data_IF_976791098425
#
_entry.id   IF_976791098425
#
_cell.length_a   1.000
_cell.length_b   1.000
_cell.length_c   1.000
_cell.angle_alpha   90.00
_cell.angle_beta   90.00
_cell.angle_gamma   90.00
#
_symmetry.space_group_name_H-M   'P 1'
#
loop_
_entity.id
_entity.type
_entity.pdbx_description
1 polymer ?
#
# COMPACT_ATOMS: atom_id res chain seq x y z
N UNK A 1 37.42 17.39 9.25
CA UNK A 1 36.08 18.29 8.87
C UNK A 1 35.30 16.82 8.04
N UNK A 2 33.76 16.77 8.35
CA UNK A 2 33.20 15.74 7.88
C UNK A 2 31.54 16.14 6.80
N UNK A 3 31.56 15.17 5.34
CA UNK A 3 30.46 15.45 5.23
C UNK A 3 29.28 14.50 5.48
N UNK A 4 28.03 15.08 6.08
CA UNK A 4 26.79 14.01 6.25
C UNK A 4 25.91 14.12 5.24
N UNK A 5 25.11 13.01 4.51
CA UNK A 5 23.65 13.25 4.25
C UNK A 5 22.56 12.66 5.12
N UNK A 6 21.87 13.33 5.66
CA UNK A 6 20.78 13.08 6.74
C UNK A 6 21.47 12.43 7.75
N UNK A 7 21.72 11.35 8.43
CA UNK A 7 22.01 10.39 9.21
C UNK A 7 23.58 10.34 9.32
N UNK A 8 23.80 9.90 7.66
CA UNK A 8 24.80 8.74 7.10
C UNK A 8 25.96 9.95 7.18
N UNK A 9 27.21 9.54 8.20
CA UNK A 9 28.63 10.10 7.15
C UNK A 9 28.79 9.29 5.93
N UNK A 10 29.29 10.62 4.96
CA UNK A 10 29.74 10.40 3.91
C UNK A 10 31.23 10.35 3.56
N UNK A 11 31.80 10.84 4.35
CA UNK A 11 33.29 11.24 4.36
C UNK A 11 33.72 11.86 5.46
N UNK A 12 34.76 11.50 6.42
CA UNK A 12 35.55 12.33 7.25
C UNK A 12 36.90 12.69 6.59
N UNK A 13 37.64 13.84 7.01
CA UNK A 13 39.16 14.67 6.41
C UNK A 13 39.89 14.53 7.97
N UNK A 14 40.81 14.30 7.64
CA UNK A 14 42.26 14.95 9.15
C UNK A 14 42.21 16.41 8.70
N UNK A 15 41.92 17.19 9.49
CA UNK A 15 42.46 18.30 9.21
C UNK A 15 43.40 18.85 10.11
N UNK A 16 45.09 19.36 9.55
CA UNK A 16 45.77 19.42 10.42
C UNK A 16 45.07 20.38 11.53
N UNK A 17 45.75 20.73 12.62
CA UNK A 17 45.60 21.64 14.07
C UNK A 17 46.31 23.25 13.38
N UNK A 18 45.21 24.43 13.17
CA UNK A 18 45.55 25.67 12.92
C UNK A 18 47.02 26.20 13.93
N UNK A 19 47.33 25.23 14.59
CA UNK A 19 48.68 25.99 14.80
C UNK A 19 49.66 26.50 14.00
N UNK A 20 49.78 25.96 12.99
CA UNK A 20 50.89 26.15 11.75
C UNK A 20 50.45 27.30 10.86
N UNK A 21 49.09 28.04 10.78
CA UNK A 21 48.93 29.10 9.74
C UNK A 21 49.34 30.10 10.34
N UNK A 22 50.41 30.66 9.60
CA UNK A 22 51.36 31.80 9.75
C UNK A 22 50.87 32.09 8.26
N UNK A 23 50.02 33.57 8.61
CA UNK A 23 49.97 34.67 7.41
C UNK A 23 49.92 34.68 5.86
N UNK A 24 49.40 33.36 5.60
CA UNK A 24 49.45 33.64 4.21
C UNK A 24 47.92 33.02 3.40
N UNK A 25 47.40 33.58 2.82
CA UNK A 25 45.98 34.06 2.24
C UNK A 25 45.58 32.08 2.11
N UNK A 26 44.14 31.68 2.73
CA UNK A 26 43.70 30.88 2.75
C UNK A 26 43.06 29.93 1.45
N UNK A 27 44.39 29.51 0.65
CA UNK A 27 43.88 28.56 -0.79
C UNK A 27 42.90 27.62 -0.51
N UNK A 28 41.53 27.63 -1.19
CA UNK A 28 40.86 27.02 -0.92
C UNK A 28 41.43 25.25 -0.75
N UNK A 29 40.96 24.85 -0.29
CA UNK A 29 41.54 23.14 -0.04
C UNK A 29 40.56 22.68 -0.12
N UNK A 30 40.97 21.79 -1.58
CA UNK A 30 39.85 20.49 -2.35
C UNK A 30 40.35 19.44 -1.34
N UNK A 31 39.36 18.89 -1.23
CA UNK A 31 39.51 17.28 -0.48
C UNK A 31 39.04 16.31 -1.44
N UNK A 32 39.56 14.94 -1.73
CA UNK A 32 39.28 14.12 -2.63
C UNK A 32 38.42 13.67 -1.88
N UNK A 33 37.20 13.05 -2.24
CA UNK A 33 36.48 11.63 -1.63
C UNK A 33 37.08 10.39 -1.30
N UNK A 34 37.80 10.21 -2.34
CA UNK A 34 39.11 9.27 -2.31
C UNK A 34 40.03 9.12 -1.10
N UNK A 35 40.18 9.85 -0.31
CA UNK A 35 40.80 10.21 0.89
C UNK A 35 39.79 10.25 2.26
N UNK A 36 38.79 9.70 1.98
CA UNK A 36 38.32 10.26 3.35
C UNK A 36 38.19 8.78 3.83
N UNK A 37 38.48 8.88 5.13
CA UNK A 37 38.43 7.85 6.24
C UNK A 37 37.73 6.43 6.18
N UNK A 38 37.01 6.67 5.85
CA UNK A 38 35.72 5.92 5.25
C UNK A 38 35.80 5.14 4.55
N UNK A 39 36.46 5.65 3.42
CA UNK A 39 36.95 4.49 1.97
C UNK A 39 38.61 4.17 1.89
N UNK A 40 39.15 4.97 3.08
CA UNK A 40 40.75 5.01 2.63
C UNK A 40 41.00 3.27 2.56
N UNK A 41 40.50 2.56 3.56
CA UNK A 41 40.66 0.66 3.43
C UNK A 41 39.88 -0.01 2.67
N UNK A 42 39.29 0.68 1.68
CA UNK A 42 38.78 -0.90 0.48
C UNK A 42 38.34 -0.05 -1.12
N UNK A 43 38.82 -0.70 -2.25
CA UNK A 43 38.70 -0.65 -3.56
C UNK A 43 37.15 -0.41 -3.77
N UNK A 44 36.61 -1.42 -3.71
CA UNK A 44 35.34 -1.76 -3.56
C UNK A 44 34.69 -0.10 -3.06
N UNK A 45 35.13 -0.04 -1.99
CA UNK A 45 33.98 0.94 -0.90
C UNK A 45 34.84 2.20 -1.68
N UNK A 46 35.39 2.97 -2.35
CA UNK A 46 36.27 3.65 -2.96
C UNK A 46 34.69 3.93 -4.83
N UNK A 47 35.16 2.65 -5.18
CA UNK A 47 34.54 2.91 -6.04
C UNK A 47 32.95 2.76 -6.54
N UNK A 48 32.39 1.92 -5.43
CA UNK A 48 31.07 2.19 -4.88
C UNK A 48 30.81 3.33 -4.18
N UNK A 49 31.29 3.97 -3.97
CA UNK A 49 30.73 5.59 -3.05
C UNK A 49 30.88 6.25 -4.10
N UNK A 50 32.33 6.73 -5.00
CA UNK A 50 32.18 7.66 -6.00
C UNK A 50 31.03 7.18 -6.82
N UNK A 51 31.01 5.98 -7.57
CA UNK A 51 29.21 5.85 -8.52
C UNK A 51 28.50 6.39 -7.79
N UNK A 52 28.03 6.01 -6.73
CA UNK A 52 26.88 6.60 -6.14
C UNK A 52 26.69 7.65 -5.65
N UNK A 53 27.72 8.62 -5.38
CA UNK A 53 27.81 9.99 -5.17
C UNK A 53 27.92 10.90 -6.74
N UNK A 54 28.52 10.13 -7.57
CA UNK A 54 28.50 11.10 -8.75
C UNK A 54 26.77 10.62 -9.36
N UNK A 55 26.14 9.54 -9.68
CA UNK A 55 24.85 9.58 -9.85
C UNK A 55 23.91 10.42 -9.19
N UNK A 56 24.31 10.80 -7.67
CA UNK A 56 23.68 11.73 -7.20
C UNK A 56 24.02 13.13 -6.95
N UNK A 57 24.52 13.33 -7.76
CA UNK A 57 25.15 14.75 -7.74
C UNK A 57 24.31 15.62 -8.74
N UNK A 58 23.40 16.86 -8.12
CA UNK A 58 22.52 17.44 -8.81
C UNK A 58 22.85 18.88 -9.00
N UNK A 59 24.46 18.88 -8.95
CA UNK A 59 25.43 20.25 -9.25
C UNK A 59 25.36 20.57 -10.83
N UNK A 60 25.36 21.48 -11.86
CA UNK A 60 25.54 21.87 -12.66
C UNK A 60 26.70 21.20 -13.45
N UNK A 61 26.94 20.37 -14.74
CA UNK A 61 28.24 19.85 -14.76
C UNK A 61 29.26 20.33 -15.02
N UNK A 62 29.56 21.79 -15.31
CA UNK A 62 30.50 22.62 -15.10
C UNK A 62 31.25 23.16 -12.89
N UNK A 63 30.15 22.69 -12.54
CA UNK A 63 30.53 22.73 -11.07
C UNK A 63 31.39 22.02 -9.80
N UNK A 64 32.77 22.77 -9.75
CA UNK A 64 33.94 21.94 -8.39
C UNK A 64 33.10 21.70 -7.45
N UNK A 65 32.08 21.75 -7.52
CA UNK A 65 31.41 21.11 -6.09
C UNK A 65 30.63 19.82 -6.96
N UNK A 66 29.82 19.39 -5.71
CA UNK A 66 28.73 18.12 -5.57
C UNK A 66 28.07 18.42 -4.92
N UNK A 67 26.59 18.41 -4.90
CA UNK A 67 25.46 18.34 -4.85
C UNK A 67 24.90 17.38 -4.78
N UNK A 68 24.74 17.40 -2.97
CA UNK A 68 23.81 16.22 -2.68
C UNK A 68 22.23 16.45 -2.48
N UNK A 69 21.30 17.08 -2.93
CA UNK A 69 20.45 17.43 -3.13
C UNK A 69 19.23 16.50 -3.78
N UNK A 70 18.67 16.09 -3.00
CA UNK A 70 17.38 15.08 -3.08
C UNK A 70 15.82 15.89 -3.29
N UNK A 71 15.40 15.56 -3.83
CA UNK A 71 13.81 16.30 -4.19
C UNK A 71 12.63 15.76 -3.20
N UNK A 72 13.37 14.18 -2.86
CA UNK A 72 12.06 13.81 -1.80
C UNK A 72 13.33 12.98 -0.71
N UNK A 73 12.28 13.17 0.62
CA UNK A 73 12.63 12.13 1.83
C UNK A 73 13.12 10.98 1.61
N UNK A 74 12.31 9.99 0.64
CA UNK A 74 12.21 8.80 0.31
C UNK A 74 13.54 8.43 -0.50
N UNK A 75 14.29 9.49 -1.77
CA UNK A 75 15.36 9.62 -2.51
C UNK A 75 16.54 9.85 -1.68
N UNK A 76 16.34 10.60 -0.43
CA UNK A 76 17.76 10.86 0.64
C UNK A 76 17.73 8.91 1.42
N UNK A 77 16.63 9.06 1.97
CA UNK A 77 16.55 7.50 2.61
C UNK A 77 17.10 6.38 1.34
N UNK A 78 16.78 6.37 0.24
CA UNK A 78 17.48 5.59 -0.92
C UNK A 78 19.21 5.72 -0.78
N UNK A 79 18.99 6.69 -1.09
CA UNK A 79 20.89 7.26 -0.77
C UNK A 79 21.56 6.73 0.63
N UNK A 80 21.05 7.27 1.80
CA UNK A 80 21.15 6.65 2.71
C UNK A 80 21.94 5.20 3.10
N UNK A 81 20.48 4.10 2.25
CA UNK A 81 20.69 3.01 2.32
C UNK A 81 21.50 2.20 1.21
N UNK A 82 21.64 2.67 0.51
CA UNK A 82 22.43 2.35 -0.89
C UNK A 82 24.34 2.53 -0.38
N UNK A 83 24.49 3.92 0.58
CA UNK A 83 25.68 4.05 1.11
C UNK A 83 26.48 3.10 2.29
N UNK A 84 25.19 2.04 2.84
CA UNK A 84 25.41 1.60 3.71
C UNK A 84 26.28 0.54 2.99
N UNK A 85 25.90 0.02 1.82
CA UNK A 85 25.75 -1.54 1.14
C UNK A 85 27.28 -1.11 0.43
N UNK A 86 27.93 -0.04 0.02
CA UNK A 86 28.91 0.36 -0.53
C UNK A 86 30.16 -0.73 -0.44
N UNK A 87 30.40 -1.34 1.17
CA UNK A 87 31.52 -2.28 0.79
C UNK A 87 31.05 -3.64 0.31
N UNK A 88 30.30 -3.97 -0.94
CA UNK A 88 29.55 -5.13 -1.55
C UNK A 88 30.34 -5.10 -2.50
N UNK A 89 30.95 -5.81 -3.49
CA UNK A 89 31.39 -6.46 -4.62
C UNK A 89 30.70 -5.35 -5.48
N UNK A 90 32.01 -4.80 -6.75
CA UNK A 90 30.99 -3.72 -7.20
C UNK A 90 29.95 -4.03 -8.47
N UNK A 91 30.22 -5.35 -8.92
CA UNK A 91 29.25 -6.18 -9.54
C UNK A 91 27.31 -6.21 -8.69
N UNK A 92 28.00 -6.66 -7.41
CA UNK A 92 26.54 -6.86 -6.66
C UNK A 92 26.18 -5.79 -6.58
N UNK A 93 26.70 -4.40 -6.28
CA UNK A 93 26.43 -3.26 -6.07
C UNK A 93 25.78 -2.55 -7.17
N UNK A 94 25.93 -2.96 -8.40
CA UNK A 94 26.32 -1.87 -9.45
C UNK A 94 24.49 -2.40 -9.50
N UNK A 95 24.33 -3.78 -9.39
CA UNK A 95 22.98 -4.59 -10.06
C UNK A 95 21.77 -4.28 -8.55
N UNK A 96 22.04 -4.11 -7.18
CA UNK A 96 21.34 -3.72 -6.11
C UNK A 96 21.37 -2.01 -6.64
N UNK A 97 21.86 -1.11 -7.19
CA UNK A 97 21.47 0.34 -7.50
C UNK A 97 20.68 0.25 -9.02
N UNK A 98 20.77 -0.80 -9.95
CA UNK A 98 20.16 -0.83 -10.59
C UNK A 98 19.04 -1.45 -10.71
N UNK A 99 18.62 -2.41 -9.98
CA UNK A 99 17.61 -2.87 -9.32
C UNK A 99 16.45 -2.07 -8.39
N UNK A 100 16.95 -1.50 -7.48
CA UNK A 100 16.47 -0.20 -7.28
C UNK A 100 15.72 1.53 -7.59
N UNK A 101 16.96 1.37 -8.96
CA UNK A 101 16.47 2.32 -10.04
C UNK A 101 15.12 1.72 -10.90
N UNK A 102 15.18 0.67 -11.40
CA UNK A 102 14.42 -0.12 -11.69
C UNK A 102 13.21 -0.64 -11.01
N UNK A 103 12.73 -0.43 -9.61
CA UNK A 103 12.04 -0.30 -8.80
C UNK A 103 11.23 0.96 -8.84
N UNK A 104 11.74 1.90 -9.39
CA UNK A 104 11.41 2.79 -9.15
C UNK A 104 11.29 4.45 -10.38
N UNK A 105 11.82 3.45 -11.53
CA UNK A 105 11.66 3.55 -12.85
C UNK A 105 10.37 3.30 -13.19
N UNK A 106 10.00 1.65 -13.25
CA UNK A 106 9.24 1.53 -14.04
C UNK A 106 7.41 2.05 -14.13
N UNK A 107 7.01 2.46 -14.98
CA UNK A 107 5.65 2.77 -15.68
C UNK A 107 4.40 1.95 -14.55
N UNK A 108 4.76 0.88 -14.18
CA UNK A 108 3.76 0.08 -13.31
C UNK A 108 4.26 0.47 -11.43
N UNK A 109 3.77 1.77 -11.35
CA UNK A 109 3.48 1.76 -9.81
C UNK A 109 2.45 1.70 -9.52
N UNK A 110 2.03 1.04 -8.27
CA UNK A 110 0.95 0.87 -7.86
C UNK A 110 -0.33 1.53 -8.42
N UNK A 111 -1.27 1.18 -8.90
CA UNK A 111 -2.38 1.71 -9.50
C UNK A 111 -2.84 2.80 -8.55
N UNK A 112 -3.16 4.22 -8.85
CA UNK A 112 -3.29 5.11 -7.66
C UNK A 112 -1.99 5.69 -7.15
N UNK A 113 -1.63 6.86 -7.77
CA UNK A 113 -0.77 7.79 -7.45
C UNK A 113 -1.29 8.98 -6.80
N UNK A 114 -3.46 8.94 -5.61
CA UNK A 114 -4.05 9.90 -5.61
C UNK A 114 -3.66 9.22 -4.01
N UNK A 115 -3.04 9.15 -3.03
CA UNK A 115 -2.96 9.51 -1.47
C UNK A 115 -3.16 11.33 -1.22
N UNK A 116 -3.67 11.90 -1.04
CA UNK A 116 -3.48 13.31 -0.43
C UNK A 116 -2.85 12.92 0.85
N UNK A 117 -1.66 13.22 0.78
CA UNK A 117 -0.82 13.53 2.14
C UNK A 117 -0.96 14.43 3.07
N UNK A 118 -2.47 14.82 2.96
CA UNK A 118 -2.98 15.36 4.23
C UNK A 118 -2.50 14.97 5.40
N UNK A 119 -1.54 14.89 6.17
CA UNK A 119 -1.47 14.83 7.18
C UNK A 119 -1.75 15.97 8.51
N UNK A 120 -3.27 15.45 9.15
CA UNK A 120 -3.44 16.91 9.86
C UNK A 120 -2.10 17.21 10.88
N UNK A 121 -2.31 18.04 11.10
CA UNK A 121 -1.50 18.68 12.11
C UNK A 121 -1.65 18.58 13.73
N UNK A 122 -0.90 18.06 13.76
CA UNK A 122 -0.76 17.87 15.41
C UNK A 122 0.17 18.24 16.29
N UNK A 123 -0.15 18.88 17.23
CA UNK A 123 0.52 20.22 18.40
C UNK A 123 1.31 19.11 18.71
N UNK A 124 2.48 19.38 19.05
CA UNK A 124 3.95 18.64 19.51
C UNK A 124 3.73 18.49 21.30
N UNK A 125 3.62 17.64 21.34
CA UNK A 125 2.87 17.08 23.17
C UNK A 125 1.71 16.76 23.76
N UNK A 126 0.89 16.25 22.45
CA UNK A 126 -0.44 15.42 22.49
C UNK A 126 -0.44 13.89 22.60
N UNK A 127 -0.75 13.61 23.91
CA UNK A 127 -1.04 12.14 23.73
C UNK A 127 -2.28 11.59 23.59
N UNK A 128 -2.50 10.89 22.67
CA UNK A 128 -4.26 10.43 22.63
C UNK A 128 -4.38 9.79 24.39
N UNK A 129 -5.60 10.27 25.13
CA UNK A 129 -6.09 9.53 26.19
C UNK A 129 -7.28 9.08 25.50
N UNK A 130 -7.47 7.51 25.77
CA UNK A 130 -8.78 6.46 25.78
C UNK A 130 -9.56 6.50 26.55
N UNK A 131 -9.49 7.63 27.53
CA UNK A 131 -10.09 7.77 28.62
C UNK A 131 -10.57 9.46 28.52
N UNK A 132 -10.37 9.92 27.55
CA UNK A 132 -10.99 11.25 27.76
C UNK A 132 -11.95 11.31 26.99
N UNK A 133 -13.04 12.37 26.98
CA UNK A 133 -14.42 12.67 26.82
C UNK A 133 -14.43 12.70 24.98
N UNK A 134 -13.39 12.92 24.72
CA UNK A 134 -13.10 12.93 23.28
C UNK A 134 -11.94 12.23 22.42
N UNK A 135 -11.68 11.13 21.61
CA UNK A 135 -10.75 10.54 21.11
C UNK A 135 -10.68 11.04 20.18
N UNK A 136 -9.08 11.51 19.84
CA UNK A 136 -8.82 11.94 18.39
C UNK A 136 -9.10 10.85 17.34
N UNK A 137 -9.63 11.40 16.07
CA UNK A 137 -9.54 10.82 15.24
C UNK A 137 -8.31 9.74 14.66
N UNK A 138 -7.58 10.20 14.84
CA UNK A 138 -6.15 10.02 14.68
C UNK A 138 -5.36 8.51 15.70
N UNK A 139 -6.04 8.32 16.79
CA UNK A 139 -6.00 7.98 18.34
C UNK A 139 -5.53 6.38 17.39
N UNK A 140 -6.26 5.77 16.52
CA UNK A 140 -5.64 4.25 16.09
C UNK A 140 -4.54 4.50 15.66
N UNK A 141 -3.95 5.71 15.14
CA UNK A 141 -2.62 5.53 14.29
C UNK A 141 -1.39 5.27 15.20
N UNK A 142 -1.61 5.52 16.63
CA UNK A 142 -0.95 6.48 17.90
C UNK A 142 -0.45 5.30 18.41
N UNK A 143 -1.63 3.84 19.07
CA UNK A 143 -1.77 2.74 19.24
C UNK A 143 -1.42 1.39 18.44
N UNK A 144 -0.71 1.73 16.90
CA UNK A 144 -0.62 0.83 15.66
C UNK A 144 0.81 0.34 16.59
N UNK A 145 0.98 -0.90 16.93
CA UNK A 145 2.38 -1.23 16.99
C UNK A 145 3.36 -1.01 15.75
N UNK A 146 4.25 -0.64 15.92
CA UNK A 146 5.23 -0.15 15.20
C UNK A 146 6.34 -0.47 15.13
N UNK A 147 6.59 -2.16 14.46
CA UNK A 147 7.67 -2.89 14.71
C UNK A 147 8.99 -2.02 14.52
N UNK A 148 10.28 -2.36 15.90
CA UNK A 148 11.19 -1.34 15.83
C UNK A 148 12.39 -2.64 15.02
N UNK A 149 11.84 -3.57 14.98
CA UNK A 149 12.79 -4.24 13.88
C UNK A 149 12.11 -5.17 12.57
N UNK A 150 12.42 -4.94 11.59
CA UNK A 150 11.63 -5.38 10.44
C UNK A 150 11.64 -7.26 10.48
N UNK A 151 10.83 -7.50 10.93
CA UNK A 151 10.76 -9.16 10.75
C UNK A 151 10.03 -9.37 9.46
N UNK A 152 10.62 -9.66 8.14
CA UNK A 152 10.37 -10.39 7.04
C UNK A 152 9.74 -11.68 7.70
N UNK A 153 8.05 -11.57 6.96
CA UNK A 153 7.61 -12.59 7.20
C UNK A 153 6.71 -13.15 5.98
N UNK A 154 6.68 -14.42 5.70
CA UNK A 154 5.56 -15.25 4.88
C UNK A 154 4.52 -15.18 5.01
N UNK A 155 3.70 -14.54 4.06
CA UNK A 155 1.96 -14.49 3.89
C UNK A 155 1.46 -15.88 2.77
N UNK A 156 0.50 -15.91 2.65
CA UNK A 156 0.28 -16.89 1.66
C UNK A 156 -1.68 -15.81 1.49
N UNK A 157 -1.51 -15.70 0.28
CA UNK A 157 -2.72 -15.40 -0.28
C UNK A 157 -3.76 -16.79 -0.91
N UNK A 158 -4.94 -16.50 -0.36
CA UNK A 158 -5.94 -18.00 -0.34
C UNK A 158 -7.28 -17.06 -0.78
N UNK A 159 -8.14 -18.10 -1.53
CA UNK A 159 -9.31 -17.50 -2.21
C UNK A 159 -10.41 -18.09 -0.96
N UNK A 160 -11.50 -17.82 -1.49
CA UNK A 160 -12.70 -18.05 -0.48
C UNK A 160 -13.05 -19.46 0.44
N UNK A 161 -12.43 -20.42 -0.62
CA UNK A 161 -12.28 -21.97 0.14
C UNK A 161 -10.72 -22.42 0.42
N UNK A 162 -10.30 -21.24 1.12
CA UNK A 162 -8.99 -21.74 1.73
C UNK A 162 -7.96 -21.89 0.94
N UNK A 163 -8.58 -22.02 -0.68
CA UNK A 163 -7.10 -22.74 -2.08
C UNK A 163 -5.56 -21.30 -2.01
N UNK A 164 -4.36 -21.91 -2.07
CA UNK A 164 -3.36 -20.97 -2.62
C UNK A 164 -3.46 -20.30 -3.95
N UNK A 165 -3.03 -18.38 -3.92
CA UNK A 165 -3.72 -18.03 -5.51
C UNK A 165 -2.49 -17.22 -5.65
N UNK A 166 -1.68 -18.22 -6.73
CA UNK A 166 -0.88 -18.08 -7.26
C UNK A 166 -1.03 -16.96 -8.65
N UNK A 167 0.26 -16.38 -9.30
CA UNK A 167 -0.16 -14.97 -10.28
C UNK A 167 -0.22 -13.65 -10.07
N UNK A 168 -0.26 -13.44 -8.33
CA UNK A 168 -0.92 -12.29 -8.01
C UNK A 168 0.30 -11.37 -7.60
N UNK A 169 0.52 -10.20 -8.17
CA UNK A 169 1.26 -8.83 -8.10
C UNK A 169 0.99 -8.61 -6.84
N UNK A 170 2.08 -8.71 -5.73
CA UNK A 170 1.99 -8.31 -4.63
C UNK A 170 3.04 -6.64 -4.56
N UNK A 171 2.85 -5.60 -3.92
CA UNK A 171 3.86 -4.22 -3.26
C UNK A 171 3.24 -4.12 -1.51
N UNK A 172 4.87 -4.09 -1.10
CA UNK A 172 5.01 -3.41 0.12
C UNK A 172 5.70 -2.51 0.44
N UNK A 173 6.20 -2.06 1.28
CA UNK A 173 7.07 -0.98 1.50
C UNK A 173 8.77 -1.75 1.68
N UNK A 174 8.44 -2.36 1.77
CA UNK A 174 9.34 -3.84 1.79
C UNK A 174 10.29 -4.71 1.09
N UNK A 175 9.02 -4.71 0.01
CA UNK A 175 9.46 -5.20 -1.09
C UNK A 175 8.15 -5.34 -2.24
N UNK A 176 8.65 -5.87 -3.83
CA UNK A 176 7.56 -6.61 -4.80
C UNK A 176 7.78 -8.00 -4.91
N UNK A 177 6.91 -9.09 -5.97
CA UNK A 177 7.01 -9.56 -6.38
C UNK A 177 5.80 -10.11 -6.86
N UNK A 178 5.32 -11.43 -7.22
CA UNK A 178 4.07 -12.18 -7.66
C UNK A 178 4.02 -13.57 -6.41
N UNK A 179 2.71 -13.86 -6.30
CA UNK A 179 2.41 -14.79 -5.35
C UNK A 179 3.27 -16.15 -6.08
N UNK A 180 3.53 -17.34 -5.30
CA UNK A 180 4.39 -18.71 -5.82
C UNK A 180 3.47 -19.39 -6.26
N UNK A 181 3.49 -20.11 -6.78
CA UNK A 181 2.39 -21.58 -6.59
C UNK A 181 1.26 -22.19 -5.25
N UNK A 182 1.88 -21.62 -4.39
CA UNK A 182 0.71 -21.92 -3.33
C UNK A 182 0.46 -21.02 -2.72
N UNK A 183 0.52 -19.67 -3.58
CA UNK A 183 -0.05 -18.45 -2.93
C UNK A 183 0.67 -17.83 -2.07
N UNK A 184 1.79 -17.89 -2.03
CA UNK A 184 2.90 -17.00 -0.73
C UNK A 184 3.79 -15.71 -1.43
N UNK A 185 3.99 -15.41 -0.60
CA UNK A 185 4.31 -13.91 -0.71
C UNK A 185 5.34 -13.34 0.43
N UNK A 186 6.38 -12.56 0.06
CA UNK A 186 6.82 -11.96 1.49
C UNK A 186 6.69 -10.20 2.35
N UNK A 187 6.29 -10.51 3.08
CA UNK A 187 6.21 -8.86 3.57
C UNK A 187 6.38 -8.94 5.24
N UNK A 188 6.77 -7.76 5.44
CA UNK A 188 7.15 -7.38 7.25
C UNK A 188 6.29 -6.96 8.07
N UNK A 189 5.93 -7.26 8.79
CA UNK A 189 4.58 -7.27 10.10
C UNK A 189 4.16 -5.65 10.06
N UNK A 190 3.26 -5.26 10.10
CA UNK A 190 2.28 -4.20 10.08
C UNK A 190 2.73 -3.56 9.32
N UNK A 191 3.26 -3.62 7.88
CA UNK A 191 3.02 -3.00 6.26
C UNK A 191 1.36 -3.28 5.86
N UNK A 192 1.33 -1.97 4.79
CA UNK A 192 0.27 -2.35 4.23
C UNK A 192 0.88 -2.59 3.01
N UNK A 193 0.33 -4.27 2.79
CA UNK A 193 0.51 -5.20 1.44
C UNK A 193 -0.84 -4.36 0.44
N UNK A 194 -0.33 -4.27 -0.62
CA UNK A 194 -1.10 -3.76 -2.09
C UNK A 194 -1.20 -4.93 -2.99
N UNK A 195 -2.22 -5.51 -3.62
CA UNK A 195 -2.37 -6.68 -4.15
C UNK A 195 -2.95 -6.67 -5.60
N UNK A 196 -2.67 -6.70 -6.71
CA UNK A 196 -2.82 -6.19 -8.32
C UNK A 196 -2.70 -7.48 -9.03
N UNK A 197 -3.00 -7.35 -10.17
CA UNK A 197 -2.60 -8.02 -11.64
C UNK A 197 -2.21 -6.87 -12.70
N UNK A 198 -1.50 -6.59 -12.91
CA UNK A 198 -0.71 -5.85 -13.69
C UNK A 198 -1.07 -4.21 -13.28
N UNK A 199 -1.74 -3.66 -14.11
CA UNK A 199 -2.63 -2.21 -13.55
C UNK A 199 -3.47 -2.75 -13.15
N UNK A 200 -3.92 -3.91 -12.77
CA UNK A 200 -5.50 -3.87 -12.51
C UNK A 200 -5.45 -3.63 -10.42
N UNK A 201 -6.34 -3.14 -9.73
CA UNK A 201 -5.81 -3.05 -8.32
C UNK A 201 -7.26 -3.63 -7.90
N UNK A 202 -7.08 -5.43 -6.85
CA UNK A 202 -7.45 -5.76 -6.40
C UNK A 202 -7.56 -5.34 -4.82
N UNK A 203 -6.51 -4.42 -4.13
CA UNK A 203 -6.92 -3.73 -2.76
C UNK A 203 -6.00 -4.13 -1.99
N UNK A 204 -5.79 -3.58 -0.87
CA UNK A 204 -4.82 -3.47 0.16
C UNK A 204 -5.37 -4.27 1.77
N UNK A 205 -4.79 -4.33 2.14
CA UNK A 205 -4.61 -5.23 3.25
C UNK A 205 -3.23 -4.76 4.50
N UNK A 206 -3.43 -4.59 5.67
CA UNK A 206 -2.09 -4.45 6.57
C UNK A 206 -2.07 -5.96 6.97
N UNK A 207 -0.83 -6.26 6.61
CA UNK A 207 0.21 -7.20 6.96
C UNK A 207 0.45 -7.78 8.68
N UNK A 208 -0.71 -7.82 9.42
CA UNK A 208 -1.05 -8.46 10.37
C UNK A 208 -1.21 -9.90 11.24
N UNK A 209 -1.25 -10.86 10.14
CA UNK A 209 -1.47 -12.08 9.49
C UNK A 209 -0.68 -12.78 8.80
N UNK A 210 -0.46 -14.69 8.86
CA UNK A 210 -0.13 -15.04 7.97
C UNK A 210 -0.75 -15.45 6.91
N UNK A 211 -2.29 -15.37 7.05
CA UNK A 211 -2.94 -15.56 6.11
C UNK A 211 -4.14 -14.78 5.71
N UNK A 212 -4.05 -14.43 4.21
CA UNK A 212 -4.36 -12.83 3.42
C UNK A 212 -5.92 -14.00 3.14
N UNK A 213 -6.97 -13.56 3.23
CA UNK A 213 -8.04 -13.80 2.17
C UNK A 213 -8.60 -13.16 1.06
N UNK A 214 -8.38 -13.50 -0.25
CA UNK A 214 -9.16 -11.89 -1.14
C UNK A 214 -9.89 -11.37 -0.87
N UNK A 215 -11.03 -11.90 0.07
CA UNK A 215 -12.42 -11.08 0.49
C UNK A 215 -12.16 -9.86 1.58
N UNK A 216 -10.72 -10.18 1.77
CA UNK A 216 -10.33 -9.39 3.09
C UNK A 216 -9.40 -8.23 2.62
N UNK A 217 -9.32 -8.08 1.06
CA UNK A 217 -8.59 -7.16 0.15
C UNK A 217 -9.40 -5.54 0.03
N UNK A 218 -10.62 -6.20 0.34
CA UNK A 218 -11.72 -4.89 -0.25
C UNK A 218 -12.62 -4.82 1.07
N UNK A 219 -13.82 -4.06 1.09
CA UNK A 219 -14.53 -4.01 2.41
C UNK A 219 -16.02 -4.41 1.50
N UNK A 220 -16.63 -5.19 2.07
CA UNK A 220 -18.13 -5.16 2.00
C UNK A 220 -18.36 -6.43 0.74
N UNK A 221 -18.57 -5.97 -0.24
CA UNK A 221 -19.14 -6.81 -1.91
C UNK A 221 -17.78 -6.71 -2.43
N UNK A 222 -17.04 -5.67 -2.31
CA UNK A 222 -15.62 -5.65 -3.06
C UNK A 222 -14.39 -6.62 -2.72
N UNK A 223 -14.86 -7.20 -1.50
CA UNK A 223 -13.88 -8.71 -1.49
C UNK A 223 -14.71 -9.77 -2.18
N UNK A 224 -15.74 -9.78 -2.15
CA UNK A 224 -16.10 -11.08 -2.97
C UNK A 224 -16.15 -11.28 -4.46
N UNK A 225 -16.17 -9.83 -4.92
CA UNK A 225 -15.82 -9.87 -6.27
C UNK A 225 -14.30 -9.96 -6.76
N UNK A 226 -13.80 -9.38 -5.69
CA UNK A 226 -12.34 -9.95 -5.98
C UNK A 226 -12.22 -11.25 -5.91
N UNK A 227 -12.63 -12.19 -5.37
CA UNK A 227 -12.82 -13.92 -5.14
C UNK A 227 -13.33 -14.30 -6.55
N UNK A 228 -14.38 -13.56 -6.95
CA UNK A 228 -15.12 -14.22 -8.59
C UNK A 228 -14.10 -13.88 -9.47
N UNK A 229 -13.50 -12.62 -9.21
CA UNK A 229 -12.93 -11.96 -10.66
C UNK A 229 -11.46 -13.02 -10.72
N UNK A 230 -10.67 -12.91 -9.82
CA UNK A 230 -9.75 -14.59 -9.62
C UNK A 230 -10.08 -15.65 -10.34
N UNK A 231 -10.92 -15.92 -9.15
CA UNK A 231 -12.28 -17.52 -9.77
C UNK A 231 -11.92 -17.35 -11.17
N UNK A 232 -13.10 -16.46 -11.56
CA UNK A 232 -13.24 -16.49 -13.45
C UNK A 232 -11.91 -16.53 -14.36
N UNK A 233 -10.84 -15.70 -14.04
CA UNK A 233 -9.58 -15.86 -14.82
C UNK A 233 -8.64 -16.80 -14.24
N UNK A 234 -8.54 -17.52 -13.14
CA UNK A 234 -7.80 -18.42 -12.51
C UNK A 234 -7.85 -19.75 -13.56
N UNK A 235 -7.04 -20.70 -14.05
CA UNK A 235 -6.93 -22.16 -14.06
C UNK A 235 -6.09 -22.68 -12.76
N UNK A 236 -6.81 -24.26 -12.72
CA UNK A 236 -6.68 -25.20 -11.28
C UNK A 236 -5.36 -25.58 -11.48
N UNK A 237 -4.46 -24.85 -10.45
CA UNK A 237 -3.22 -25.38 -10.54
C UNK A 237 -2.63 -26.92 -9.80
N UNK A 238 -1.51 -26.92 -9.13
CA UNK A 238 -1.19 -28.35 -8.57
C UNK A 238 -1.76 -28.01 -7.05
N UNK A 239 -2.00 -28.97 -6.16
CA UNK A 239 -2.72 -28.85 -4.94
C UNK A 239 -4.13 -28.07 -4.78
N UNK A 240 -5.26 -28.01 -5.90
CA UNK A 240 -6.48 -27.09 -6.20
C UNK A 240 -5.59 -25.59 -5.88
N UNK A 241 -4.42 -25.57 -6.25
CA UNK A 241 -4.10 -23.14 -6.22
C UNK A 241 -4.99 -23.02 -7.47
N UNK A 242 -5.14 -22.29 -7.67
CA UNK A 242 -5.93 -21.19 -8.56
C UNK A 242 -4.47 -20.33 -8.49
N UNK A 243 -4.40 -20.11 -10.09
CA UNK A 243 -3.32 -19.62 -10.84
C UNK A 243 -3.93 -19.22 -11.83
N UNK A 244 -3.57 -17.40 -11.67
CA UNK A 244 -3.85 -16.56 -12.63
C UNK A 244 -2.85 -16.54 -13.67
N UNK A 245 -3.26 -17.02 -14.99
CA UNK A 245 -2.23 -17.09 -15.91
C UNK A 245 -1.78 -15.80 -16.69
N UNK A 246 -0.39 -15.67 -16.84
CA UNK A 246 0.00 -14.71 -17.55
C UNK A 246 -0.69 -13.92 -18.56
N UNK A 247 -1.19 -14.35 -19.50
CA UNK A 247 -2.24 -13.92 -19.96
C UNK A 247 -3.00 -12.63 -19.68
N UNK A 248 -3.70 -13.23 -18.51
CA UNK A 248 -4.94 -12.03 -17.67
C UNK A 248 -3.99 -10.80 -17.69
N UNK A 249 -2.29 -11.52 -16.71
CA UNK A 249 -1.93 -9.72 -17.14
C UNK A 249 -1.65 -9.31 -18.06
N UNK A 250 -1.04 -9.51 -19.32
CA UNK A 250 -0.77 -9.43 -20.81
C UNK A 250 -2.19 -8.30 -21.20
N UNK A 251 -3.44 -9.21 -20.89
CA UNK A 251 -4.66 -8.25 -21.87
C UNK A 251 -4.80 -6.78 -20.81
N UNK A 252 -4.48 -6.88 -19.37
CA UNK A 252 -4.68 -5.63 -18.37
C UNK A 252 -3.71 -4.83 -18.88
N UNK A 253 -2.81 -5.21 -19.08
CA UNK A 253 -1.51 -3.96 -19.95
C UNK A 253 -1.65 -3.31 -20.67
N UNK A 254 -2.87 -4.12 -21.57
CA UNK A 254 -3.59 -2.95 -22.80
C UNK A 254 -4.00 -2.06 -22.43
N UNK A 255 -4.61 -1.84 -21.44
CA UNK A 255 -5.36 -0.99 -20.38
C UNK A 255 -4.93 -0.35 -19.41
N UNK A 256 -3.85 0.15 -19.92
CA UNK A 256 -3.20 0.99 -18.64
C UNK A 256 -4.08 1.95 -18.16
N UNK A 257 -4.17 2.15 -17.12
CA UNK A 257 -5.44 3.82 -16.27
C UNK A 257 -6.68 3.85 -16.61
N UNK A 258 -6.96 2.83 -17.41
CA UNK A 258 -8.55 2.34 -17.00
C UNK A 258 -9.26 1.59 -16.53
N UNK A 259 -8.40 0.49 -16.31
CA UNK A 259 -8.77 -0.85 -16.68
C UNK A 259 -9.66 -1.23 -15.36
N UNK A 260 -9.28 -0.30 -13.96
CA UNK A 260 -9.82 0.25 -12.58
C UNK A 260 -11.49 0.35 -12.72
N UNK A 261 -11.55 1.12 -13.89
CA UNK A 261 -13.15 1.88 -14.30
C UNK A 261 -13.84 0.79 -15.21
N UNK A 262 -12.98 0.50 -15.83
CA UNK A 262 -14.05 -0.55 -16.41
C UNK A 262 -14.38 -1.78 -15.88
N UNK A 263 -14.10 -3.01 -15.21
CA UNK A 263 -14.19 -3.48 -14.13
C UNK A 263 -14.36 -2.88 -13.21
N UNK A 264 -15.63 -3.19 -12.85
CA UNK A 264 -16.25 -2.35 -11.25
C UNK A 264 -16.21 -3.43 -10.29
N UNK A 265 -14.99 -3.70 -9.37
CA UNK A 265 -15.49 -4.23 -8.25
C UNK A 265 -16.31 -3.67 -7.15
N UNK A 266 -16.88 -2.62 -7.18
CA UNK A 266 -17.99 -2.35 -6.16
C UNK A 266 -19.38 -2.91 -6.34
N UNK A 267 -19.88 -3.47 -7.46
CA UNK A 267 -21.15 -3.70 -8.20
C UNK A 267 -21.29 -4.87 -7.61
N UNK A 268 -22.82 -4.74 -7.67
CA UNK A 268 -23.78 -5.96 -6.79
C UNK A 268 -23.45 -7.34 -7.46
N UNK A 269 -23.26 -8.27 -6.64
CA UNK A 269 -22.65 -9.53 -6.56
C UNK A 269 -23.59 -10.60 -6.87
N UNK A 270 -24.65 -10.40 -6.69
CA UNK A 270 -25.75 -11.22 -6.46
C UNK A 270 -26.34 -12.34 -5.72
N UNK A 271 -25.68 -11.29 -4.24
CA UNK A 271 -25.73 -11.99 -3.04
C UNK A 271 -27.14 -12.31 -2.25
N UNK A 272 -27.41 -13.09 -1.60
CA UNK A 272 -28.76 -13.29 -1.08
C UNK A 272 -28.92 -12.60 0.67
N UNK A 273 -29.65 -11.36 0.52
CA UNK A 273 -29.54 -10.67 2.06
C UNK A 273 -30.62 -11.37 2.65
N UNK A 274 -30.65 -11.99 3.69
CA UNK A 274 -31.35 -12.49 4.92
C UNK A 274 -31.75 -11.44 5.98
N UNK A 275 -33.06 -10.87 5.68
CA UNK A 275 -34.02 -9.56 6.46
C UNK A 275 -34.76 -10.51 7.71
N UNK A 276 -34.31 -11.73 8.12
CA UNK A 276 -34.81 -12.41 9.10
C UNK A 276 -36.14 -13.17 8.34
N UNK A 277 -37.16 -12.86 7.93
CA UNK A 277 -38.28 -12.99 7.62
C UNK A 277 -38.69 -13.09 5.64
N UNK A 278 -36.99 -12.84 5.15
CA UNK A 278 -37.11 -12.95 3.58
C UNK A 278 -35.69 -12.72 3.51
N UNK A 279 -35.84 -13.66 2.16
CA UNK A 279 -34.36 -13.38 1.07
C UNK A 279 -34.86 -13.03 0.46
N UNK A 280 -33.88 -11.77 -0.07
CA UNK A 280 -33.94 -10.70 -1.08
C UNK A 280 -32.32 -11.41 -1.54
N UNK A 281 -32.56 -11.20 -2.76
CA UNK A 281 -31.98 -11.30 -3.88
C UNK A 281 -31.59 -10.45 -4.61
N UNK A 282 -29.72 -10.25 -4.62
CA UNK A 282 -29.39 -8.77 -5.49
C UNK A 282 -29.24 -9.10 -6.69
N UNK A 283 -29.19 -8.09 -7.90
CA UNK A 283 -28.81 -8.61 -8.92
C UNK A 283 -27.62 -8.70 -9.16
N UNK A 284 -27.05 -9.39 -10.44
CA UNK A 284 -25.49 -9.90 -9.95
C UNK A 284 -24.77 -8.57 -11.01
N UNK A 285 -25.07 -7.32 -11.07
CA UNK A 285 -24.24 -6.08 -11.78
C UNK A 285 -22.82 -6.75 -12.13
N UNK A 286 -22.15 -7.18 -11.24
CA UNK A 286 -20.90 -7.67 -11.27
C UNK A 286 -20.24 -8.43 -12.52
N UNK A 287 -21.41 -9.75 -12.30
CA UNK A 287 -21.04 -10.48 -13.26
C UNK A 287 -21.86 -10.13 -14.88
N UNK A 288 -22.89 -9.24 -14.88
CA UNK A 288 -23.28 -8.58 -15.38
C UNK A 288 -22.69 -7.89 -16.66
N UNK A 289 -21.53 -6.72 -16.35
CA UNK A 289 -21.00 -5.91 -16.73
C UNK A 289 -20.30 -6.49 -17.76
N UNK A 290 -19.43 -8.23 -17.81
CA UNK A 290 -19.12 -8.41 -18.70
C UNK A 290 -19.45 -9.56 -19.46
N UNK A 291 -21.18 -8.93 -20.07
CA UNK A 291 -22.34 -9.13 -21.15
C UNK A 291 -22.04 -8.35 -22.25
N UNK A 292 -21.62 -6.50 -21.82
CA UNK A 292 -21.63 -5.30 -22.44
C UNK A 292 -20.23 -4.70 -22.27
N UNK A 293 -20.64 -4.07 -23.60
CA UNK A 293 -19.53 -3.00 -23.52
C UNK A 293 -17.76 -2.95 -23.56
N UNK A 294 -17.29 -2.48 -23.12
CA UNK A 294 -15.59 -3.10 -23.07
C UNK A 294 -15.23 -3.91 -21.97
N UNK A 295 -16.05 -4.26 -20.88
CA UNK A 295 -15.70 -5.19 -19.90
C UNK A 295 -15.74 -6.77 -20.10
N UNK A 296 -16.61 -6.44 -21.17
CA UNK A 296 -16.92 -8.08 -22.48
C UNK A 296 -15.78 -7.87 -23.67
N UNK A 297 -15.04 -7.12 -24.11
CA UNK A 297 -14.20 -7.09 -24.81
C UNK A 297 -13.43 -7.65 -23.66
N UNK A 298 -12.77 -7.23 -23.08
CA UNK A 298 -11.69 -7.42 -21.96
C UNK A 298 -11.77 -9.03 -21.62
N UNK A 299 -12.90 -9.51 -21.33
CA UNK A 299 -13.52 -10.48 -20.53
C UNK A 299 -13.33 -12.00 -21.67
N UNK A 300 -13.62 -11.31 -22.97
CA UNK A 300 -13.74 -12.36 -24.37
C UNK A 300 -12.24 -12.27 -24.50
N UNK A 301 -11.88 -11.62 -24.53
CA UNK A 301 -10.00 -11.51 -25.21
C UNK A 301 -9.20 -12.34 -23.93
N UNK A 302 -9.15 -12.47 -22.39
CA UNK A 302 -8.70 -13.33 -21.47
C UNK A 302 -9.66 -14.41 -21.79
N UNK A 303 -11.04 -14.74 -21.88
CA UNK A 303 -10.87 -16.20 -22.07
C UNK A 303 -10.77 -16.82 -23.03
N UNK A 304 -10.65 -16.45 -24.13
CA UNK A 304 -10.25 -17.09 -25.47
C UNK A 304 -8.80 -17.37 -25.17
N UNK A 305 -7.76 -17.16 -24.25
CA UNK A 305 -6.57 -17.12 -24.52
C UNK A 305 -6.44 -18.13 -22.72
N UNK A 306 -7.20 -18.39 -22.22
CA UNK A 306 -7.65 -19.54 -20.91
C UNK A 306 -8.38 -20.68 -21.13
N UNK A 307 -8.28 -21.26 -22.57
CA UNK A 307 -9.27 -22.09 -22.76
C UNK A 307 -10.43 -22.13 -22.30
N UNK A 308 -10.87 -20.97 -22.08
CA UNK A 308 -12.52 -20.57 -20.69
C UNK A 308 -12.09 -19.64 -19.68
N UNK A 309 -13.22 -18.90 -19.37
CA UNK A 309 -13.51 -19.00 -18.17
C UNK A 309 -14.32 -19.23 -17.55
N UNK A 310 -14.19 -19.37 -15.94
CA UNK A 310 -14.78 -20.51 -15.03
C UNK A 310 -16.21 -19.70 -14.82
N UNK A 311 -17.34 -20.38 -14.32
CA UNK A 311 -18.98 -19.60 -14.56
C UNK A 311 -18.64 -18.88 -12.52
N UNK A 312 -19.59 -17.85 -13.03
CA UNK A 312 -19.67 -17.56 -11.38
C UNK A 312 -19.90 -18.43 -10.72
N UNK A 313 -18.96 -17.97 -9.42
CA UNK A 313 -19.15 -18.42 -8.10
C UNK A 313 -20.65 -18.30 -7.74
N UNK A 314 -21.15 -18.66 -6.75
CA UNK A 314 -22.53 -18.30 -5.59
C UNK A 314 -21.75 -17.98 -4.41
N UNK A 315 -21.72 -16.46 -4.19
CA UNK A 315 -21.63 -16.25 -2.77
C UNK A 315 -23.05 -15.75 -1.90
N UNK A 316 -22.65 -16.09 -1.12
CA UNK A 316 -23.77 -16.04 0.51
C UNK A 316 -23.10 -14.94 1.21
N UNK A 317 -23.39 -14.10 1.10
CA UNK A 317 -23.22 -12.73 2.00
C UNK A 317 -23.97 -13.10 2.93
N UNK A 318 -23.45 -13.65 4.18
CA UNK A 318 -24.23 -13.74 5.49
C UNK A 318 -24.18 -12.13 5.54
N UNK A 319 -26.01 -11.95 5.29
CA UNK A 319 -25.93 -10.57 6.14
C UNK A 319 -25.35 -10.61 7.99
N UNK A 320 -24.01 -9.70 7.63
CA UNK A 320 -23.68 -9.38 9.25
C UNK A 320 -25.05 -8.81 9.88
N UNK A 321 -25.64 -9.33 10.50
CA UNK A 321 -27.08 -9.33 11.10
C UNK A 321 -26.63 -8.17 12.08
N UNK A 322 -27.60 -6.74 11.58
CA UNK A 322 -26.94 -5.58 12.62
C UNK A 322 -27.49 -5.92 13.77
N UNK A 323 -27.84 -7.23 14.24
CA UNK A 323 -27.76 -7.35 15.66
C UNK A 323 -26.53 -8.24 16.38
N UNK A 324 -25.52 -8.90 15.04
CA UNK A 324 -24.27 -9.46 15.31
C UNK A 324 -22.98 -8.91 15.50
N UNK A 325 -23.05 -7.64 15.30
CA UNK A 325 -21.77 -7.03 14.97
C UNK A 325 -21.28 -6.32 16.03
N UNK A 326 -20.24 -5.77 16.69
CA UNK A 326 -19.70 -4.93 17.20
C UNK A 326 -20.25 -3.57 16.62
N UNK A 327 -20.58 -3.57 15.91
CA UNK A 327 -21.59 -2.34 15.44
C UNK A 327 -22.26 -1.76 15.93
N UNK A 328 -23.19 -2.74 16.07
CA UNK A 328 -24.75 -2.51 17.00
C UNK A 328 -24.34 -2.16 18.38
N UNK A 329 -23.14 -2.86 19.02
CA UNK A 329 -23.26 -2.50 20.66
C UNK A 329 -22.58 -0.93 20.39
N UNK A 330 -21.69 -0.68 19.09
CA UNK A 330 -21.39 0.84 19.15
C UNK A 330 -22.40 1.74 18.61
N UNK A 331 -23.16 1.55 17.65
CA UNK A 331 -24.74 2.45 17.73
C UNK A 331 -25.48 2.27 18.72
N UNK A 332 -25.51 1.11 19.68
CA UNK A 332 -26.08 1.31 20.59
C UNK A 332 -25.59 2.28 21.85
N UNK A 333 -24.48 2.30 22.11
CA UNK A 333 -23.89 3.21 22.71
C UNK A 333 -23.78 4.62 22.71
N UNK A 334 -24.04 5.02 20.84
CA UNK A 334 -24.27 6.27 20.68
C UNK A 334 -25.66 6.56 20.55
N UNK A 335 -26.51 6.14 20.57
CA UNK A 335 -27.85 5.80 21.03
C UNK A 335 -28.78 6.05 22.31
N UNK A 336 -27.87 5.68 22.81
CA UNK A 336 -28.39 5.41 24.33
C UNK A 336 -28.91 4.44 24.74
N UNK A 337 -28.84 3.50 23.79
CA UNK A 337 -30.23 1.90 24.67
C UNK A 337 -29.46 0.88 25.21
N UNK A 338 -29.93 1.07 26.52
CA UNK A 338 -28.91 -0.32 27.38
C UNK A 338 -29.83 -1.21 27.31
N UNK A 339 -31.40 -1.58 27.11
CA UNK A 339 -32.40 -2.77 27.36
C UNK A 339 -33.53 -2.73 26.28
N UNK A 340 -33.69 -3.52 25.48
CA UNK A 340 -34.65 -4.00 24.57
C UNK A 340 -35.08 -3.18 23.08
N UNK A 341 -35.11 -3.82 22.30
CA UNK A 341 -35.50 -3.06 21.10
C UNK A 341 -36.89 -3.02 21.11
N UNK A 342 -37.40 -1.71 20.44
CA UNK A 342 -38.92 -1.83 20.06
C UNK A 342 -38.76 -1.26 18.21
N UNK A 343 -39.19 -1.58 17.36
CA UNK A 343 -38.85 -1.10 16.28
C UNK A 343 -39.44 -0.20 15.34
N UNK A 344 -38.45 0.68 14.78
CA UNK A 344 -38.42 2.02 14.97
C UNK A 344 -38.96 2.08 13.26
N UNK A 345 -40.63 2.87 13.24
CA UNK A 345 -40.89 2.31 12.46
C UNK A 345 -41.04 3.76 11.44
N UNK A 346 -40.56 4.56 11.89
CA UNK A 346 -40.45 5.77 11.67
C UNK A 346 -39.29 7.37 12.21
N UNK A 347 -38.65 7.72 11.32
CA UNK A 347 -37.54 9.07 11.90
C UNK A 347 -38.07 10.16 11.78
N UNK A 348 -37.85 11.31 12.63
CA UNK A 348 -37.91 12.82 11.83
C UNK A 348 -36.93 13.48 11.78
N UNK A 349 -36.72 14.03 10.87
CA UNK A 349 -35.06 14.56 10.93
C UNK A 349 -35.47 15.97 10.76
N UNK A 350 -35.77 16.96 11.78
CA UNK A 350 -35.85 18.35 11.92
C UNK A 350 -34.36 18.91 11.42
N UNK A 351 -34.89 19.75 10.25
CA UNK A 351 -33.88 20.82 9.87
C UNK A 351 -33.93 22.26 10.89
N UNK A 352 -33.35 23.02 11.98
CA UNK A 352 -33.71 23.69 12.55
C UNK A 352 -33.04 25.23 11.49
N UNK A 353 -33.80 25.55 10.66
CA UNK A 353 -33.28 26.86 9.92
C UNK A 353 -33.49 28.12 10.79
N UNK A 354 -33.12 28.28 11.69
CA UNK A 354 -33.29 29.58 12.77
C UNK A 354 -32.04 30.75 12.85
N UNK A 355 -31.90 31.05 11.79
CA UNK A 355 -31.02 32.54 12.14
C UNK A 355 -29.65 32.68 13.18
N UNK A 356 -28.58 33.12 12.38
CA UNK A 356 -27.64 34.41 13.00
C UNK A 356 -27.46 33.80 14.48
N UNK A 357 -25.72 33.15 14.03
CA UNK A 357 -24.78 32.95 15.16
C UNK A 357 -24.29 32.10 15.87
N UNK A 358 -25.41 30.80 15.42
CA UNK A 358 -24.47 28.94 15.26
C UNK A 358 -24.45 28.32 14.43
N UNK A 359 -23.75 27.47 14.54
CA UNK A 359 -23.60 25.94 13.16
C UNK A 359 -25.00 25.35 13.48
N UNK A 360 -25.13 25.06 12.10
CA UNK A 360 -26.68 24.16 12.39
C UNK A 360 -26.45 22.91 13.02
N UNK A 361 -27.41 22.92 14.22
CA UNK A 361 -27.10 21.37 14.86
C UNK A 361 -28.32 20.38 14.38
N UNK A 362 -28.13 19.52 13.69
CA UNK A 362 -29.28 18.17 12.83
C UNK A 362 -29.53 17.70 14.15
N UNK A 363 -31.18 17.60 14.49
CA UNK A 363 -31.30 16.51 16.05
C UNK A 363 -32.55 16.18 15.25
N UNK A 364 -32.17 14.28 15.28
CA UNK A 364 -33.35 13.15 15.10
C UNK A 364 -33.80 13.12 16.16
N UNK A 365 -35.02 12.98 16.35
CA UNK A 365 -35.96 12.49 17.05
C UNK A 365 -36.66 11.16 16.62
N UNK A 366 -36.40 10.60 17.66
CA UNK A 366 -37.25 8.64 17.24
C UNK A 366 -38.65 8.63 17.82
N UNK A 367 -39.33 8.19 16.87
CA UNK A 367 -40.87 8.03 18.09
C UNK A 367 -41.23 6.51 17.50
N UNK A 368 -41.82 6.07 18.43
CA UNK A 368 -41.81 4.62 18.57
C UNK A 368 -43.30 4.55 18.38
#
# INVERSE_FOLDING_TARGET
MSCVVGSTTIATFNTQSEAARSLRAVDKVSFSLEDAQELANSENKKTNAISLVTSSDSCPADAEQLCLTFSSVVDRARFEKLYKQIDLATDNFSKLVNEEVENNAATDKAPSTHTSTVVPVTTEGTKPDLNASFVSANAEQFYQYQPTEIILSEGQLVDSLGNGVAGVDYYTNSGRGVTDENGKFSFSWGETISFGIDTFELGSVRGNKSTIALTELGDEVRGANIDQLIHRYSTTGQNNTRVVPDDVRKVFAEYPNVINEIINLSLSNGATLDEGDQNVVLPNEFIEQFKTGQAKEIDTAICAKTDGCNEARWFSLTTRNVNDGQIQGVINKLWGVDTNYQSVSKFHVFHDSTTSMAAPVTRAVRRW
#
